data_IF_575881257260
#
_entry.id   IF_575881257260
#
_cell.length_a   1.000
_cell.length_b   1.000
_cell.length_c   1.000
_cell.angle_alpha   90.00
_cell.angle_beta   90.00
_cell.angle_gamma   90.00
#
_symmetry.space_group_name_H-M   'P 1'
#
loop_
_entity.id
_entity.type
_entity.pdbx_description
1 polymer ?
#
# COMPACT_ATOMS: atom_id res chain seq x y z
N UNK A 1 -81.62 16.93 -58.81
CA UNK A 1 -80.98 15.94 -57.68
C UNK A 1 -79.54 16.64 -56.84
N UNK A 2 -79.72 17.07 -55.37
CA UNK A 2 -78.49 18.36 -55.19
C UNK A 2 -78.00 16.82 -54.31
N UNK A 3 -77.00 16.48 -54.18
CA UNK A 3 -75.65 15.50 -53.56
C UNK A 3 -75.42 16.69 -52.18
N UNK A 4 -75.76 16.81 -51.01
CA UNK A 4 -75.50 17.17 -49.89
C UNK A 4 -73.97 16.38 -49.03
N UNK A 5 -72.43 17.39 -49.45
CA UNK A 5 -71.58 16.17 -48.77
C UNK A 5 -71.51 17.21 -47.31
N UNK A 6 -71.53 15.79 -46.48
CA UNK A 6 -71.37 15.89 -45.07
C UNK A 6 -69.98 15.93 -44.35
N UNK A 7 -69.40 17.25 -44.06
CA UNK A 7 -67.79 17.29 -43.31
C UNK A 7 -67.93 16.53 -41.99
N UNK A 8 -67.11 16.02 -41.85
CA UNK A 8 -66.78 15.99 -39.98
C UNK A 8 -66.10 16.56 -39.83
N UNK A 9 -66.40 17.27 -38.69
CA UNK A 9 -65.27 18.39 -38.17
C UNK A 9 -63.77 17.35 -37.49
N UNK A 10 -62.58 17.75 -37.62
CA UNK A 10 -61.41 17.83 -36.94
C UNK A 10 -61.44 18.42 -35.24
N UNK A 11 -61.34 17.44 -34.45
CA UNK A 11 -61.35 18.07 -33.28
C UNK A 11 -60.04 17.77 -32.95
N UNK A 12 -59.53 18.41 -32.15
CA UNK A 12 -57.93 18.82 -32.32
C UNK A 12 -57.46 17.76 -30.61
N UNK A 13 -56.38 16.52 -31.27
CA UNK A 13 -56.45 16.12 -30.43
C UNK A 13 -54.81 17.09 -29.33
N UNK A 14 -55.17 17.12 -28.25
CA UNK A 14 -53.80 17.76 -27.01
C UNK A 14 -52.91 17.02 -27.06
N UNK A 15 -51.80 16.70 -27.54
CA UNK A 15 -50.76 16.28 -28.01
C UNK A 15 -50.15 16.40 -25.82
N UNK A 16 -50.50 15.31 -25.09
CA UNK A 16 -49.34 15.49 -23.97
C UNK A 16 -48.36 15.01 -24.13
N UNK A 17 -47.35 15.66 -24.34
CA UNK A 17 -45.91 15.23 -24.06
C UNK A 17 -45.58 15.01 -22.74
N UNK A 18 -45.42 13.90 -22.40
CA UNK A 18 -44.54 13.35 -21.40
C UNK A 18 -43.05 13.51 -21.69
N UNK A 19 -42.76 14.66 -20.42
CA UNK A 19 -41.21 15.43 -20.72
C UNK A 19 -40.38 14.38 -19.81
N UNK A 20 -39.98 12.98 -20.29
CA UNK A 20 -39.25 12.10 -19.46
C UNK A 20 -38.17 12.88 -18.74
N UNK A 21 -37.95 13.67 -17.68
CA UNK A 21 -36.77 14.03 -17.46
C UNK A 21 -35.98 12.63 -17.20
N UNK A 22 -34.80 12.17 -18.06
CA UNK A 22 -34.03 11.38 -17.30
C UNK A 22 -32.85 12.35 -16.01
N UNK A 23 -33.06 11.78 -14.87
CA UNK A 23 -32.61 11.32 -14.06
C UNK A 23 -30.97 11.13 -14.04
N UNK A 24 -30.08 11.70 -14.54
CA UNK A 24 -28.77 11.12 -14.53
C UNK A 24 -28.35 10.75 -13.03
N UNK A 25 -28.90 9.30 -12.22
CA UNK A 25 -28.16 9.47 -11.30
C UNK A 25 -26.12 9.47 -11.43
N UNK A 26 -25.83 10.46 -10.79
CA UNK A 26 -24.21 10.12 -10.92
C UNK A 26 -24.35 9.50 -9.54
N UNK A 27 -23.93 7.90 -9.76
CA UNK A 27 -23.36 7.15 -9.21
C UNK A 27 -21.96 8.19 -8.86
N UNK A 28 -21.86 8.11 -7.20
CA UNK A 28 -20.72 8.69 -6.61
C UNK A 28 -19.62 7.47 -7.05
N UNK A 29 -18.95 7.56 -7.88
CA UNK A 29 -17.87 6.77 -8.50
C UNK A 29 -17.11 6.01 -6.73
N UNK A 30 -17.35 4.54 -7.03
CA UNK A 30 -16.91 4.10 -5.63
C UNK A 30 -15.34 4.31 -5.52
N UNK A 31 -14.58 4.93 -5.08
CA UNK A 31 -13.33 5.01 -4.88
C UNK A 31 -12.92 3.86 -4.20
N UNK A 32 -12.22 3.06 -5.38
CA UNK A 32 -11.29 1.90 -4.60
C UNK A 32 -10.90 2.13 -3.43
N UNK A 33 -11.45 1.67 -2.37
CA UNK A 33 -10.50 1.66 -1.15
C UNK A 33 -9.56 0.59 -1.43
N UNK A 34 -8.02 1.10 -1.57
CA UNK A 34 -6.95 0.20 -1.78
C UNK A 34 -7.20 -0.54 -0.42
N UNK A 35 -7.50 -1.95 -0.13
CA UNK A 35 -7.51 -2.70 0.58
C UNK A 35 -6.34 -2.88 1.41
N UNK A 36 -5.05 -2.88 0.67
CA UNK A 36 -4.04 -2.85 1.65
C UNK A 36 -3.33 -1.90 2.08
N UNK A 37 -4.08 -0.56 1.50
CA UNK A 37 -3.52 0.86 2.47
C UNK A 37 -3.82 1.35 3.25
N UNK A 38 -2.76 2.01 4.03
CA UNK A 38 -3.61 2.60 5.07
C UNK A 38 -4.51 4.02 5.05
N UNK A 39 -5.43 4.02 5.83
CA UNK A 39 -6.52 4.84 5.65
C UNK A 39 -5.90 6.25 5.90
N UNK A 40 -4.96 6.85 6.42
CA UNK A 40 -4.15 7.57 6.82
C UNK A 40 -3.60 7.93 5.67
N UNK A 41 -3.65 7.52 4.03
CA UNK A 41 -2.71 7.94 3.18
C UNK A 41 -3.33 8.83 2.31
N UNK A 42 -2.08 10.04 1.86
CA UNK A 42 -3.34 11.31 1.11
C UNK A 42 -3.28 10.46 -0.38
N UNK A 43 -4.92 10.84 -0.58
CA UNK A 43 -5.45 10.66 -1.84
C UNK A 43 -5.05 10.75 -2.64
N UNK A 44 -5.10 9.75 -4.16
CA UNK A 44 -4.50 9.78 -5.11
C UNK A 44 -5.38 10.53 -5.98
N UNK A 45 -5.00 11.83 -6.80
CA UNK A 45 -6.03 12.74 -7.96
C UNK A 45 -5.29 12.07 -9.05
N UNK A 46 -5.77 11.84 -10.30
CA UNK A 46 -5.76 11.27 -11.65
C UNK A 46 -5.47 10.16 -11.59
N UNK A 47 -4.64 9.48 -12.26
CA UNK A 47 -4.04 8.18 -12.93
C UNK A 47 -2.54 8.53 -12.32
N UNK A 48 -2.52 6.78 -12.40
CA UNK A 48 -0.72 6.56 -11.84
C UNK A 48 0.18 6.50 -13.19
N UNK A 49 1.06 7.45 -13.12
CA UNK A 49 2.17 7.55 -14.55
C UNK A 49 3.19 6.11 -14.24
N UNK A 50 3.27 5.84 -12.96
CA UNK A 50 4.19 4.73 -12.66
C UNK A 50 3.92 3.92 -11.26
N UNK A 51 4.14 2.90 -11.58
CA UNK A 51 4.42 1.35 -10.51
C UNK A 51 6.06 0.94 -10.43
N UNK A 52 5.90 0.63 -8.97
CA UNK A 52 7.23 0.16 -8.76
C UNK A 52 6.78 -0.94 -8.08
N UNK A 53 7.87 -2.05 -8.33
CA UNK A 53 8.20 -3.07 -8.14
C UNK A 53 9.21 -3.40 -7.54
N UNK A 54 9.76 -3.75 -5.99
CA UNK A 54 10.50 -4.47 -5.27
C UNK A 54 10.41 -5.74 -5.08
N UNK A 55 11.92 -5.89 -6.39
CA UNK A 55 12.42 -7.23 -7.15
C UNK A 55 13.39 -7.78 -6.24
N UNK A 56 13.38 -9.23 -5.97
CA UNK A 56 14.02 -10.00 -4.94
C UNK A 56 15.29 -10.29 -6.00
N UNK A 57 16.46 -10.26 -5.52
CA UNK A 57 17.41 -10.83 -6.05
C UNK A 57 17.59 -12.46 -6.50
N UNK A 58 18.12 -12.97 -7.64
CA UNK A 58 17.77 -14.32 -7.81
C UNK A 58 19.28 -14.78 -8.66
N UNK A 59 20.28 -15.30 -7.97
CA UNK A 59 21.72 -15.90 -8.91
C UNK A 59 21.26 -16.40 -10.18
N UNK A 60 21.87 -16.75 -10.46
CA UNK A 60 21.68 -17.02 -12.19
C UNK A 60 20.54 -16.34 -13.17
N UNK A 61 19.77 -15.26 -12.61
CA UNK A 61 18.61 -14.89 -13.59
C UNK A 61 19.24 -13.29 -14.02
N UNK A 62 19.98 -13.02 -12.61
CA UNK A 62 20.74 -11.40 -13.18
C UNK A 62 21.82 -11.62 -12.43
N UNK A 63 22.16 -10.32 -11.78
CA UNK A 63 23.43 -9.99 -10.44
C UNK A 63 23.10 -10.03 -9.59
N UNK A 64 22.08 -11.09 -9.11
CA UNK A 64 21.30 -11.31 -8.03
C UNK A 64 21.27 -10.57 -6.72
N UNK A 65 21.00 -9.12 -7.15
CA UNK A 65 20.75 -8.26 -6.42
C UNK A 65 19.00 -7.71 -6.07
N UNK A 66 18.62 -7.17 -4.92
CA UNK A 66 17.31 -7.07 -5.06
C UNK A 66 17.86 -5.00 -5.21
N UNK A 67 16.35 -4.85 -6.23
CA UNK A 67 15.92 -3.77 -6.97
C UNK A 67 14.61 -3.18 -6.51
N UNK A 68 14.67 -1.92 -6.90
CA UNK A 68 13.56 -0.67 -7.21
C UNK A 68 13.67 -0.86 -8.86
N UNK A 69 12.50 -1.23 -9.14
CA UNK A 69 12.19 -1.29 -10.74
C UNK A 69 11.18 -0.27 -10.75
N UNK A 70 11.09 0.52 -11.64
CA UNK A 70 10.17 1.77 -11.99
C UNK A 70 9.41 1.59 -13.36
N UNK A 71 8.48 0.96 -14.11
CA UNK A 71 7.91 1.07 -14.95
C UNK A 71 6.64 1.89 -15.17
N UNK A 72 6.53 2.58 -16.42
CA UNK A 72 5.99 3.86 -16.94
C UNK A 72 4.48 2.97 -16.91
N UNK A 73 3.75 3.23 -16.39
CA UNK A 73 2.13 2.70 -17.21
C UNK A 73 1.17 3.74 -16.85
N UNK A 74 1.97 5.04 -17.64
CA UNK A 74 1.10 5.90 -18.38
C UNK A 74 0.53 5.56 -19.75
N UNK A 75 -0.62 5.34 -20.00
CA UNK A 75 -1.64 4.76 -21.03
C UNK A 75 -1.20 5.58 -22.34
N UNK A 76 -0.72 7.45 -22.36
CA UNK A 76 0.05 8.16 -23.22
C UNK A 76 1.25 8.62 -23.58
N UNK A 77 2.46 7.93 -22.77
CA UNK A 77 3.59 7.34 -22.53
C UNK A 77 4.12 6.43 -23.72
N UNK A 78 5.17 6.95 -24.67
CA UNK A 78 5.66 6.68 -25.66
C UNK A 78 6.58 4.87 -25.29
N UNK A 79 6.32 5.14 -23.49
CA UNK A 79 7.18 3.97 -22.76
C UNK A 79 6.25 3.19 -21.60
N UNK A 80 4.98 3.61 -22.07
CA UNK A 80 3.94 2.80 -21.82
C UNK A 80 4.80 1.24 -21.71
N UNK A 81 4.33 0.42 -20.34
CA UNK A 81 4.54 -1.07 -19.94
C UNK A 81 6.37 -1.41 -19.73
N UNK A 82 7.10 -0.16 -20.29
CA UNK A 82 8.67 -0.09 -19.80
C UNK A 82 9.11 0.04 -18.86
N UNK A 83 10.29 -0.71 -18.71
CA UNK A 83 11.31 -0.44 -17.50
C UNK A 83 11.57 0.93 -17.70
N UNK A 84 11.37 2.20 -17.11
CA UNK A 84 12.07 3.46 -17.14
C UNK A 84 13.35 3.64 -16.31
N UNK A 85 13.39 2.82 -14.95
CA UNK A 85 14.49 2.64 -14.04
C UNK A 85 14.71 1.96 -13.24
N UNK A 86 15.57 1.31 -12.84
CA UNK A 86 16.07 0.26 -12.06
C UNK A 86 17.12 0.76 -10.89
N UNK A 87 16.81 0.90 -9.38
CA UNK A 87 18.24 0.79 -8.47
C UNK A 87 18.21 -0.44 -7.71
N UNK A 88 19.41 -0.72 -7.66
CA UNK A 88 20.04 -1.78 -6.62
C UNK A 88 20.24 -1.31 -5.34
N UNK A 89 20.27 -1.89 -4.57
CA UNK A 89 20.69 -1.86 -2.86
C UNK A 89 21.48 -2.29 -2.57
N UNK A 90 21.97 -2.81 -2.98
CA UNK A 90 23.61 -3.60 -3.07
C UNK A 90 23.26 -5.05 -2.45
N UNK A 91 23.66 -6.23 -3.03
CA UNK A 91 23.53 -7.48 -2.62
C UNK A 91 21.91 -7.94 -2.72
N UNK A 92 21.82 -9.51 -2.18
CA UNK A 92 20.40 -9.80 -1.80
C UNK A 92 19.87 -9.62 -0.44
N UNK A 93 19.21 -9.13 -0.09
CA UNK A 93 18.38 -8.62 1.48
C UNK A 93 17.48 -9.36 1.41
N UNK A 94 16.70 -9.94 0.68
CA UNK A 94 15.52 -10.85 0.56
C UNK A 94 14.38 -9.86 0.56
N UNK A 95 14.32 -8.85 -0.34
CA UNK A 95 13.00 -8.21 -0.58
C UNK A 95 11.81 -8.69 -0.25
N UNK A 96 11.34 -7.94 0.38
CA UNK A 96 10.06 -8.75 0.73
C UNK A 96 8.68 -7.72 0.86
N UNK A 97 8.30 -7.14 1.67
CA UNK A 97 6.85 -6.53 1.68
C UNK A 97 7.55 -4.65 1.26
N UNK A 98 6.80 -3.86 0.67
CA UNK A 98 6.87 -2.40 0.78
C UNK A 98 5.62 -1.55 0.71
N UNK A 99 5.57 0.18 1.21
CA UNK A 99 4.65 0.38 1.13
C UNK A 99 5.07 2.17 1.43
N UNK A 100 4.11 3.07 1.15
CA UNK A 100 4.42 4.65 1.17
C UNK A 100 4.08 4.50 2.47
N UNK A 101 4.86 6.03 2.79
CA UNK A 101 4.65 6.73 3.98
C UNK A 101 3.13 7.75 3.50
N UNK A 102 2.26 7.89 4.22
CA UNK A 102 0.97 8.89 4.60
C UNK A 102 1.21 9.94 3.54
N UNK A 103 2.14 11.11 3.59
CA UNK A 103 2.04 11.60 2.32
C UNK A 103 2.49 11.21 1.10
N UNK A 104 2.96 9.84 0.74
CA UNK A 104 3.62 9.69 -0.54
C UNK A 104 4.28 9.72 -1.09
N UNK A 105 5.40 10.26 -0.37
CA UNK A 105 6.98 10.97 -0.47
C UNK A 105 8.38 10.10 -0.77
N UNK A 106 7.84 9.12 0.20
CA UNK A 106 8.66 7.97 0.21
C UNK A 106 8.16 6.53 0.51
N UNK A 107 8.86 5.87 -0.18
CA UNK A 107 8.80 3.94 -0.34
C UNK A 107 9.32 3.78 0.48
N UNK A 108 8.92 2.79 1.19
CA UNK A 108 9.98 2.23 1.98
C UNK A 108 10.00 0.72 2.24
N UNK A 109 10.90 0.00 1.83
CA UNK A 109 10.87 -1.39 1.35
C UNK A 109 11.87 -2.36 2.23
N UNK A 110 11.42 -3.44 2.64
CA UNK A 110 11.95 -4.09 4.09
C UNK A 110 12.84 -5.04 2.83
N UNK A 111 13.99 -5.40 3.72
CA UNK A 111 14.96 -6.63 3.16
C UNK A 111 14.53 -7.66 4.60
N UNK A 112 14.13 -8.76 4.12
CA UNK A 112 13.77 -9.80 5.43
C UNK A 112 15.09 -10.13 6.50
N UNK A 113 16.15 -11.21 5.29
CA UNK A 113 17.03 -12.19 6.10
C UNK A 113 18.00 -10.84 6.52
N UNK A 114 18.28 -9.50 6.04
CA UNK A 114 19.06 -8.37 6.41
C UNK A 114 19.20 -7.77 7.44
N UNK A 115 17.27 -7.90 7.98
CA UNK A 115 16.93 -6.86 8.80
C UNK A 115 16.97 -5.19 8.43
N UNK A 116 17.27 -5.36 7.37
CA UNK A 116 17.41 -3.52 6.55
C UNK A 116 15.68 -3.48 6.18
N UNK A 117 15.88 -2.14 5.91
CA UNK A 117 15.02 -1.19 5.76
C UNK A 117 15.68 -0.12 4.58
N UNK A 118 14.91 0.32 3.32
CA UNK A 118 15.57 1.25 2.60
C UNK A 118 14.10 1.98 2.46
N UNK A 119 14.33 3.47 2.78
CA UNK A 119 13.25 4.27 1.90
C UNK A 119 13.98 4.83 0.83
N UNK A 120 13.07 5.35 -0.23
CA UNK A 120 13.53 6.25 -1.62
C UNK A 120 12.92 7.25 -1.14
N UNK A 121 13.47 7.89 -2.04
CA UNK A 121 12.09 9.31 -2.48
C UNK A 121 11.85 9.12 -3.46
N UNK A 122 10.39 9.48 -3.94
CA UNK A 122 9.22 8.54 -5.12
C UNK A 122 8.75 9.98 -5.61
N UNK A 123 8.78 11.19 -4.61
CA UNK A 123 8.26 12.23 -5.07
C UNK A 123 8.97 13.62 -5.40
N UNK A 124 10.58 13.68 -5.37
CA UNK A 124 11.16 14.52 -6.28
C UNK A 124 11.06 14.34 -7.38
N UNK A 125 11.64 12.90 -8.23
CA UNK A 125 11.59 12.49 -9.87
C UNK A 125 10.48 10.79 -9.36
N UNK A 126 9.16 10.95 -9.88
CA UNK A 126 8.72 10.07 -9.57
C UNK A 126 8.98 8.85 -10.66
N UNK A 127 9.80 9.43 -11.89
CA UNK A 127 10.44 7.81 -13.06
C UNK A 127 11.83 7.71 -12.29
N UNK A 128 12.30 8.52 -11.72
CA UNK A 128 13.85 8.09 -11.28
C UNK A 128 13.89 8.05 -9.67
N UNK A 129 13.20 7.16 -9.30
CA UNK A 129 13.42 7.26 -7.22
C UNK A 129 15.04 7.16 -7.12
N UNK A 130 15.12 7.96 -5.78
CA UNK A 130 16.34 7.67 -5.00
C UNK A 130 16.64 6.86 -3.41
N UNK A 131 17.14 6.51 -3.49
CA UNK A 131 17.48 5.71 -1.67
C UNK A 131 18.12 6.57 -1.04
N UNK A 132 17.35 6.93 -0.49
CA UNK A 132 17.76 8.11 0.75
C UNK A 132 18.30 7.89 1.69
N UNK A 133 18.10 6.78 2.36
CA UNK A 133 17.97 6.17 3.45
C UNK A 133 18.01 4.78 3.47
N UNK A 134 18.99 3.61 4.18
CA UNK A 134 19.30 2.99 4.54
C UNK A 134 19.01 3.04 6.50
N UNK A 135 17.81 1.88 7.28
CA UNK A 135 17.89 1.17 8.40
C UNK A 135 18.64 -0.13 8.32
N UNK A 136 19.91 0.39 8.51
CA UNK A 136 20.83 -0.96 9.02
C UNK A 136 20.67 -1.74 9.94
N UNK A 137 20.21 -0.86 11.40
CA UNK A 137 20.16 -0.89 12.70
C UNK A 137 19.25 -1.03 13.29
N UNK A 138 18.06 -1.33 12.75
CA UNK A 138 16.82 -1.76 12.75
C UNK A 138 16.72 -3.15 14.06
N UNK A 139 17.46 -3.98 14.52
CA UNK A 139 17.66 -5.22 15.24
C UNK A 139 18.12 -4.26 16.50
N UNK A 140 19.19 -3.42 16.66
CA UNK A 140 20.18 -2.88 17.50
C UNK A 140 18.56 -1.43 17.66
N UNK A 141 18.45 -1.14 17.02
CA UNK A 141 17.14 0.22 17.63
C UNK A 141 15.77 -0.26 18.45
N UNK A 142 15.49 -1.79 17.92
CA UNK A 142 14.29 -1.91 18.17
C UNK A 142 14.18 -2.94 19.70
N UNK A 143 15.48 -3.38 19.64
CA UNK A 143 15.90 -4.19 21.47
C UNK A 143 15.43 -5.95 20.39
N UNK A 144 16.24 -6.15 19.70
CA UNK A 144 16.30 -7.41 18.92
C UNK A 144 15.00 -7.97 18.12
N UNK A 145 14.26 -6.97 17.45
CA UNK A 145 13.52 -7.45 16.13
C UNK A 145 13.92 -8.10 15.29
N UNK A 146 13.71 -8.91 14.73
CA UNK A 146 14.29 -9.26 13.10
C UNK A 146 13.07 -9.55 12.26
N UNK A 147 13.59 -9.54 10.67
CA UNK A 147 12.83 -9.67 9.61
C UNK A 147 11.51 -8.87 9.62
N UNK A 148 11.98 -7.15 9.07
CA UNK A 148 10.98 -6.18 8.95
C UNK A 148 10.16 -6.63 7.73
N UNK A 149 8.69 -6.78 7.93
CA UNK A 149 7.75 -7.38 6.82
C UNK A 149 6.94 -6.91 6.14
N UNK A 150 5.65 -6.35 7.04
CA UNK A 150 5.14 -5.37 6.83
C UNK A 150 5.10 -4.15 7.05
N UNK A 151 4.61 -3.30 6.09
CA UNK A 151 5.09 -1.60 6.75
C UNK A 151 3.84 -0.97 6.30
N UNK A 152 3.00 0.00 7.34
CA UNK A 152 2.11 0.38 7.56
C UNK A 152 2.18 1.92 7.91
N UNK A 153 1.59 2.86 6.99
CA UNK A 153 1.24 4.14 7.40
C UNK A 153 0.61 5.08 8.36
N UNK A 154 1.10 5.52 9.48
CA UNK A 154 0.04 6.28 10.17
C UNK A 154 0.41 7.73 9.90
N UNK A 155 0.01 8.79 10.65
CA UNK A 155 0.13 10.11 10.36
C UNK A 155 1.47 10.60 10.74
N UNK A 156 1.98 10.87 9.71
CA UNK A 156 3.81 11.36 10.15
C UNK A 156 4.81 9.80 10.54
N UNK A 157 4.18 8.83 10.80
CA UNK A 157 4.66 7.41 10.72
C UNK A 157 4.78 6.32 10.29
N UNK A 158 5.98 5.40 10.11
CA UNK A 158 5.29 4.15 9.66
C UNK A 158 5.64 2.78 10.83
N UNK A 159 4.42 2.05 10.94
CA UNK A 159 4.60 0.93 11.74
C UNK A 159 4.95 -0.05 10.89
N UNK A 160 5.84 -1.24 11.37
CA UNK A 160 6.68 -2.01 10.74
C UNK A 160 6.13 -3.34 11.76
N UNK A 161 5.91 -4.55 11.05
CA UNK A 161 6.00 -5.52 12.19
C UNK A 161 7.22 -6.46 11.94
N UNK A 162 7.89 -6.97 12.91
CA UNK A 162 8.66 -7.68 12.61
C UNK A 162 8.47 -9.23 13.15
N UNK A 163 8.86 -10.41 12.25
CA UNK A 163 8.58 -12.03 11.82
C UNK A 163 8.90 -12.13 13.29
N UNK A 164 9.79 -11.88 13.91
CA UNK A 164 10.75 -12.44 15.07
C UNK A 164 11.53 -11.54 15.75
N UNK A 165 12.37 -12.20 17.12
CA UNK A 165 13.38 -11.15 17.54
C UNK A 165 14.48 -12.32 17.43
N UNK A 166 15.96 -11.99 17.63
CA UNK A 166 17.40 -12.37 17.63
C UNK A 166 17.89 -13.19 18.27
N UNK A 167 17.09 -14.01 19.56
CA UNK A 167 17.49 -14.62 20.70
C UNK A 167 16.92 -15.82 20.05
N UNK A 168 15.26 -16.19 19.55
CA UNK A 168 14.75 -17.24 18.98
C UNK A 168 13.78 -16.68 18.24
N UNK A 169 13.75 -17.64 17.12
CA UNK A 169 12.72 -17.26 15.83
C UNK A 169 11.69 -17.80 15.87
N UNK A 170 10.73 -18.56 16.71
CA UNK A 170 9.76 -18.78 17.03
C UNK A 170 9.56 -17.87 18.37
N UNK A 171 10.11 -17.02 18.59
CA UNK A 171 9.85 -16.09 20.18
C UNK A 171 8.81 -14.99 19.69
N UNK A 172 9.60 -14.41 21.13
CA UNK A 172 8.18 -13.04 20.90
C UNK A 172 8.85 -11.85 20.13
N UNK A 173 7.86 -11.52 18.87
CA UNK A 173 7.86 -9.78 18.35
C UNK A 173 7.52 -8.59 18.65
N UNK A 174 7.44 -7.88 17.58
CA UNK A 174 6.99 -7.01 18.20
C UNK A 174 6.28 -5.69 16.99
N UNK A 175 5.32 -5.00 17.11
CA UNK A 175 5.99 -3.80 16.20
C UNK A 175 6.57 -2.78 16.16
N UNK A 176 7.14 -2.01 15.53
CA UNK A 176 8.27 -0.93 15.17
C UNK A 176 8.03 0.25 14.50
N UNK A 177 8.45 0.87 15.16
CA UNK A 177 7.31 2.48 14.82
C UNK A 177 8.81 3.50 14.41
N UNK A 178 8.73 3.87 13.23
CA UNK A 178 9.34 5.28 12.97
C UNK A 178 8.70 6.17 12.54
N UNK A 179 9.57 7.35 12.41
CA UNK A 179 9.21 9.06 11.68
C UNK A 179 8.78 8.36 10.03
N UNK A 180 8.35 9.15 9.22
CA UNK A 180 8.33 8.99 7.79
C UNK A 180 9.84 9.45 7.29
N UNK A 181 11.06 10.06 7.94
CA UNK A 181 12.48 10.09 7.73
C UNK A 181 12.93 9.16 8.04
N UNK A 182 12.58 8.27 9.20
CA UNK A 182 12.95 6.82 9.55
C UNK A 182 14.18 7.01 10.96
N UNK A 183 13.57 7.72 11.57
CA UNK A 183 14.19 7.78 12.94
C UNK A 183 12.99 7.18 13.74
N UNK A 184 13.83 6.74 14.66
CA UNK A 184 13.23 5.71 15.26
C UNK A 184 12.41 6.10 16.45
N UNK A 185 11.09 5.53 17.02
CA UNK A 185 10.48 6.04 17.43
C UNK A 185 9.93 5.04 18.84
N UNK A 186 9.66 4.01 18.62
CA UNK A 186 9.47 2.80 19.77
C UNK A 186 9.50 1.48 18.83
N UNK A 187 9.27 0.47 20.22
CA UNK A 187 9.14 -0.96 19.84
C UNK A 187 7.90 -1.40 20.97
N UNK A 188 6.72 -1.91 20.41
CA UNK A 188 5.62 -2.45 21.08
C UNK A 188 5.79 -3.94 21.05
N UNK A 189 6.47 -4.36 21.81
CA UNK A 189 6.63 -6.17 21.85
C UNK A 189 4.93 -6.40 22.22
N UNK A 190 4.85 -7.58 21.11
CA UNK A 190 3.21 -8.61 21.53
C UNK A 190 3.30 -8.96 22.92
N UNK A 191 2.15 -8.95 23.43
CA UNK A 191 2.20 -9.77 24.82
C UNK A 191 2.52 -11.13 24.39
N UNK A 192 3.09 -12.27 25.17
CA UNK A 192 2.93 -13.55 24.73
C UNK A 192 2.67 -14.44 26.11
N UNK A 193 2.44 -15.69 26.51
CA UNK A 193 2.40 -16.44 27.75
C UNK A 193 3.57 -17.29 27.46
N UNK A 194 5.01 -16.73 27.15
CA UNK A 194 6.16 -17.61 26.98
C UNK A 194 6.05 -18.40 28.21
N UNK A 195 5.86 -17.90 29.50
CA UNK A 195 6.71 -18.90 30.65
C UNK A 195 5.19 -19.67 30.97
N UNK A 196 4.05 -20.22 30.15
CA UNK A 196 2.89 -20.55 30.54
C UNK A 196 3.19 -22.11 28.97
N UNK A 197 4.35 -22.44 28.36
CA UNK A 197 4.16 -23.77 28.18
C UNK A 197 3.25 -25.06 29.03
N UNK A 198 2.60 -25.68 28.52
CA UNK A 198 1.99 -26.71 29.11
C UNK A 198 0.78 -25.94 30.16
N UNK A 199 0.60 -24.82 30.83
CA UNK A 199 -0.46 -24.20 31.60
C UNK A 199 -2.02 -23.36 30.88
N UNK A 200 -2.95 -23.17 31.68
CA UNK A 200 -3.61 -22.62 30.93
C UNK A 200 -3.22 -21.15 30.60
N UNK A 201 -3.32 -20.86 28.97
CA UNK A 201 -3.22 -19.89 29.06
C UNK A 201 -4.34 -18.48 29.03
N UNK A 202 -3.99 -17.23 29.35
CA UNK A 202 -4.85 -16.42 29.72
C UNK A 202 -6.11 -16.26 28.58
N UNK A 203 -5.51 -16.12 27.13
CA UNK A 203 -6.18 -15.79 26.16
C UNK A 203 -6.39 -14.05 25.83
N UNK A 204 -5.25 -13.56 26.46
CA UNK A 204 -4.82 -12.14 26.35
C UNK A 204 -3.39 -11.96 25.45
N UNK A 205 -3.07 -13.09 25.07
CA UNK A 205 -1.65 -13.44 24.28
C UNK A 205 -1.86 -13.48 23.02
N UNK A 206 -0.60 -12.52 22.45
CA UNK A 206 0.04 -13.16 21.28
C UNK A 206 1.51 -14.18 20.86
N UNK A 207 0.33 -15.39 19.79
CA UNK A 207 2.27 -15.92 19.39
C UNK A 207 3.38 -14.90 18.75
N UNK A 208 4.52 -15.84 18.38
CA UNK A 208 5.71 -15.29 18.48
C UNK A 208 5.82 -14.62 17.10
N UNK A 209 5.08 -14.62 15.84
CA UNK A 209 5.33 -14.06 14.54
C UNK A 209 4.48 -12.77 14.41
N UNK A 210 4.68 -11.71 14.54
CA UNK A 210 4.18 -10.53 13.50
C UNK A 210 4.25 -10.62 12.32
N UNK A 211 2.82 -11.15 11.39
CA UNK A 211 2.96 -10.90 10.22
C UNK A 211 2.66 -9.52 9.02
N UNK A 212 1.28 -9.43 9.57
CA UNK A 212 0.75 -8.21 9.32
C UNK A 212 0.50 -7.22 10.17
N UNK A 213 -0.13 -5.69 10.10
CA UNK A 213 -0.42 -5.13 10.51
C UNK A 213 -1.37 -4.24 10.08
N UNK A 214 -3.04 -3.71 10.94
CA UNK A 214 -3.65 -3.14 10.57
C UNK A 214 -4.40 -1.86 11.65
N UNK A 215 -4.04 -0.89 11.17
CA UNK A 215 -4.98 0.25 12.08
C UNK A 215 -6.12 0.69 11.45
N UNK A 216 -6.79 0.76 12.98
CA UNK A 216 -8.42 0.89 13.05
C UNK A 216 -8.16 3.02 13.17
N UNK A 217 -8.71 3.82 12.37
CA UNK A 217 -8.54 5.19 12.55
C UNK A 217 -9.49 5.44 14.14
N UNK A 218 -9.64 6.19 15.15
CA UNK A 218 -10.51 6.37 16.26
C UNK A 218 -11.70 7.17 15.29
N UNK A 219 -12.84 6.61 16.01
CA UNK A 219 -14.18 6.94 15.78
C UNK A 219 -14.89 8.27 16.40
#
# INVERSE_FOLDING_TARGET
MKHVFYRPGCSPLRALGTFLTAVSVFSPAAWADETCQSPYMAKIIGQEDFVYVWTLGVEGLGDGQDKLVTIDVNPGSPNYGKIVHTLSVGGRNEAHHSGFTDDRKYLWAGGLDTSKIFIFDVHTDPAQPKLVKTIDRFVAESGGVVGPHTTYALPGRMMITGLSNNKDHGGRSALVEYTNDGKYVATHWMPTDENLRGAKKSGKYADGYNYDVRVLPRR
#
